data_IF_366798011386
#
_entry.id   IF_366798011386
#
_cell.length_a   1.000
_cell.length_b   1.000
_cell.length_c   1.000
_cell.angle_alpha   90.00
_cell.angle_beta   90.00
_cell.angle_gamma   90.00
#
_symmetry.space_group_name_H-M   'P 1'
#
loop_
_entity.id
_entity.type
_entity.pdbx_description
1 polymer ?
#
# COMPACT_ATOMS: atom_id res chain seq x y z
N UNK A 1 -0.50 15.49 -8.27
CA UNK A 1 0.35 16.66 -7.36
C UNK A 1 1.10 17.40 -7.51
N UNK A 2 0.22 17.98 -8.78
CA UNK A 2 0.48 19.00 -9.21
C UNK A 2 -0.42 20.51 -8.82
N UNK A 3 -0.49 21.16 -7.64
CA UNK A 3 -0.73 21.67 -6.96
C UNK A 3 -2.21 21.89 -6.66
N UNK A 4 -2.80 20.97 -6.56
CA UNK A 4 -4.25 20.77 -6.48
C UNK A 4 -4.06 20.19 -4.67
N UNK A 5 -4.17 20.92 -3.45
CA UNK A 5 -4.29 20.25 -2.63
C UNK A 5 -5.91 19.45 -1.68
N UNK A 6 -6.49 20.46 -2.63
CA UNK A 6 -8.09 19.99 -1.79
C UNK A 6 -9.02 19.80 -2.96
N UNK A 7 -10.41 19.76 -2.50
CA UNK A 7 -11.37 18.87 -3.25
C UNK A 7 -11.06 18.15 -4.80
N UNK A 8 -9.89 17.55 -4.57
CA UNK A 8 -9.06 17.12 -5.79
C UNK A 8 -10.57 15.99 -6.34
N UNK A 9 -11.12 15.16 -5.66
CA UNK A 9 -12.24 14.30 -6.05
C UNK A 9 -13.35 14.98 -7.41
N UNK A 10 -13.65 16.11 -6.27
CA UNK A 10 -14.58 16.69 -7.00
C UNK A 10 -14.26 17.19 -8.05
N UNK A 11 -13.25 18.11 -8.38
CA UNK A 11 -12.23 18.25 -9.41
C UNK A 11 -12.08 17.28 -10.69
N UNK A 12 -11.72 16.03 -10.05
CA UNK A 12 -11.71 14.77 -11.46
C UNK A 12 -13.17 14.37 -11.86
N UNK A 13 -13.75 14.15 -11.33
CA UNK A 13 -15.39 13.66 -11.43
C UNK A 13 -16.04 14.68 -12.18
N UNK A 14 -15.82 16.13 -11.78
CA UNK A 14 -16.48 17.24 -12.89
C UNK A 14 -15.75 16.78 -14.24
N UNK A 15 -14.76 16.97 -14.28
CA UNK A 15 -13.75 16.80 -15.92
C UNK A 15 -14.27 15.65 -16.40
N UNK A 16 -14.66 14.51 -15.96
CA UNK A 16 -14.93 13.36 -16.14
C UNK A 16 -16.54 13.41 -16.80
N UNK A 17 -17.67 14.41 -16.51
CA UNK A 17 -19.11 14.82 -16.71
C UNK A 17 -19.78 14.33 -15.24
N UNK A 18 -19.14 13.50 -14.40
CA UNK A 18 -19.44 13.05 -13.17
C UNK A 18 -19.68 14.35 -12.21
N UNK A 19 -21.34 14.66 -11.95
CA UNK A 19 -21.47 16.09 -10.71
C UNK A 19 -22.93 15.43 -9.98
N UNK A 20 -23.16 16.33 -9.07
CA UNK A 20 -24.59 16.41 -8.71
C UNK A 20 -24.59 15.28 -8.23
N UNK A 21 -23.65 14.47 -6.98
CA UNK A 21 -23.42 13.59 -6.54
C UNK A 21 -22.71 13.79 -5.15
N UNK A 22 -22.72 13.38 -4.11
CA UNK A 22 -21.89 13.72 -2.97
C UNK A 22 -20.20 13.23 -3.01
N UNK A 23 -19.57 13.88 -2.95
CA UNK A 23 -17.70 13.13 -3.28
C UNK A 23 -17.29 13.35 -2.02
N UNK A 24 -16.45 12.13 -1.25
CA UNK A 24 -15.76 12.37 -0.06
C UNK A 24 -13.78 12.34 -0.67
N UNK A 25 -13.48 12.82 -0.09
CA UNK A 25 -11.87 12.74 -0.32
C UNK A 25 -10.99 11.96 0.50
N UNK A 26 -10.75 11.18 0.63
CA UNK A 26 -10.23 10.18 1.28
C UNK A 26 -8.59 10.42 1.33
N UNK A 27 -8.07 10.76 3.05
CA UNK A 27 -6.49 10.29 2.96
C UNK A 27 -6.07 9.93 3.52
N UNK A 28 -5.24 8.59 3.49
CA UNK A 28 -4.39 7.81 4.73
C UNK A 28 -3.20 7.32 3.96
N UNK A 29 -2.37 8.15 3.46
CA UNK A 29 -1.06 7.74 2.77
C UNK A 29 -1.44 6.51 2.20
N UNK A 30 -0.81 5.44 1.55
CA UNK A 30 -0.69 4.44 0.99
C UNK A 30 -2.07 3.50 1.29
N UNK A 31 -2.85 3.82 1.80
CA UNK A 31 -4.03 2.91 2.21
C UNK A 31 -4.98 3.64 1.94
N UNK A 32 -5.10 4.84 1.54
CA UNK A 32 -5.65 5.99 1.07
C UNK A 32 -7.27 5.39 0.35
N UNK A 33 -7.07 4.65 -0.88
CA UNK A 33 -7.67 3.84 -1.56
C UNK A 33 -8.72 2.85 -1.20
N UNK A 34 -8.04 1.86 -0.33
CA UNK A 34 -8.56 0.77 0.29
C UNK A 34 -9.60 1.18 1.64
N UNK A 35 -8.87 2.52 2.00
CA UNK A 35 -9.53 3.58 3.09
C UNK A 35 -11.26 3.69 2.44
N UNK A 36 -11.19 4.05 1.24
CA UNK A 36 -12.23 4.82 0.09
C UNK A 36 -13.70 3.52 0.12
N UNK A 37 -12.74 2.15 -0.01
CA UNK A 37 -13.31 1.28 -0.04
C UNK A 37 -13.87 0.76 1.15
N UNK A 38 -13.44 0.73 1.94
CA UNK A 38 -14.12 0.41 3.77
C UNK A 38 -15.27 1.30 3.72
N UNK A 39 -15.05 2.89 3.58
CA UNK A 39 -16.11 4.04 3.74
C UNK A 39 -17.39 3.80 2.91
N UNK A 40 -17.07 2.88 1.41
CA UNK A 40 -18.14 2.75 0.52
C UNK A 40 -18.70 1.78 0.80
N UNK A 41 -18.14 0.54 1.72
CA UNK A 41 -18.71 -0.70 2.30
C UNK A 41 -19.77 0.16 3.21
N UNK A 42 -18.95 0.77 4.08
CA UNK A 42 -19.79 1.07 5.72
C UNK A 42 -21.22 2.16 5.22
N UNK A 43 -21.34 3.14 4.12
CA UNK A 43 -22.18 3.59 3.44
C UNK A 43 -23.24 3.14 2.77
N UNK A 44 -23.05 1.64 2.60
CA UNK A 44 -23.91 1.11 1.37
C UNK A 44 -24.43 -0.13 2.87
N UNK A 45 -23.83 -0.16 3.78
CA UNK A 45 -24.09 -1.66 5.11
C UNK A 45 -25.03 -0.47 6.07
N UNK A 46 -24.74 0.84 6.18
CA UNK A 46 -25.87 2.05 7.09
C UNK A 46 -27.22 2.35 6.10
N UNK A 47 -27.42 1.80 4.93
CA UNK A 47 -28.65 2.25 4.01
C UNK A 47 -28.13 4.22 3.50
N UNK A 48 -27.12 4.48 3.70
CA UNK A 48 -27.20 5.35 3.08
C UNK A 48 -27.08 6.09 1.55
N UNK A 49 -26.49 4.43 1.10
CA UNK A 49 -26.70 4.53 -0.44
C UNK A 49 -26.74 3.12 -0.72
N UNK A 50 -27.68 3.05 -2.10
CA UNK A 50 -27.59 1.93 -2.22
C UNK A 50 -26.43 1.53 -3.34
N UNK A 51 -25.56 2.16 -4.38
CA UNK A 51 -24.70 2.36 -4.87
C UNK A 51 -23.16 3.37 -4.42
N UNK A 52 -22.06 2.93 -3.98
CA UNK A 52 -21.00 3.70 -3.80
C UNK A 52 -20.27 3.53 -4.58
N UNK A 53 -19.34 4.48 -5.79
CA UNK A 53 -17.82 4.30 -6.56
C UNK A 53 -16.81 4.38 -5.13
N UNK A 54 -15.47 3.62 -5.17
CA UNK A 54 -14.45 3.67 -4.77
C UNK A 54 -13.70 4.21 -5.86
N UNK A 55 -12.94 5.21 -5.24
CA UNK A 55 -12.05 5.31 -6.56
C UNK A 55 -10.68 5.65 -5.92
N UNK A 56 -9.45 4.90 -6.18
CA UNK A 56 -7.99 5.49 -5.87
C UNK A 56 -7.19 5.84 -7.59
N UNK A 57 -6.74 7.03 -7.89
CA UNK A 57 -6.16 7.22 -8.76
C UNK A 57 -3.82 8.38 -8.28
N UNK A 58 -3.24 7.25 -8.77
CA UNK A 58 -2.44 8.06 -8.13
C UNK A 58 -1.40 8.89 -9.42
N UNK A 59 -0.66 9.65 -9.24
CA UNK A 59 0.43 10.37 -10.41
C UNK A 59 1.75 10.74 -9.52
N UNK A 60 2.35 10.05 -9.48
CA UNK A 60 3.68 10.13 -8.83
C UNK A 60 5.27 9.78 -9.76
N UNK A 61 4.66 9.39 -11.10
CA UNK A 61 6.38 9.12 -11.72
C UNK A 61 6.12 10.46 -12.19
N UNK A 62 7.41 11.67 -12.16
CA UNK A 62 8.01 12.76 -12.86
C UNK A 62 8.91 12.75 -13.25
N UNK A 63 9.46 13.74 -13.87
CA UNK A 63 11.08 13.46 -14.05
C UNK A 63 12.02 14.04 -12.92
N UNK A 64 11.57 15.36 -12.47
CA UNK A 64 11.76 15.47 -10.85
C UNK A 64 11.82 14.28 -10.13
N UNK A 65 13.02 13.84 -9.79
CA UNK A 65 13.39 12.58 -8.44
C UNK A 65 13.14 13.54 -7.30
N UNK A 66 13.69 14.92 -7.13
CA UNK A 66 14.07 15.18 -5.97
C UNK A 66 12.54 15.48 -5.45
N UNK A 67 11.38 15.97 -6.16
CA UNK A 67 10.31 16.38 -5.69
C UNK A 67 9.58 14.95 -5.79
N UNK A 68 9.84 14.06 -6.56
CA UNK A 68 9.03 13.18 -6.28
C UNK A 68 9.18 12.28 -4.71
N UNK A 69 10.40 12.44 -4.38
CA UNK A 69 10.83 11.67 -3.16
C UNK A 69 10.43 12.61 -2.11
N UNK A 70 10.67 13.93 -2.07
CA UNK A 70 9.85 14.60 -1.25
C UNK A 70 8.38 14.56 -1.25
N UNK A 71 7.48 14.08 -2.02
CA UNK A 71 6.15 14.07 -2.07
C UNK A 71 5.70 12.73 -0.56
N UNK A 72 6.74 11.76 -0.66
CA UNK A 72 6.84 11.22 0.81
C UNK A 72 6.83 11.55 2.32
N UNK A 73 7.72 12.61 2.06
CA UNK A 73 7.58 13.86 3.27
C UNK A 73 6.94 14.11 4.03
N UNK A 74 5.99 13.89 3.80
CA UNK A 74 4.31 14.31 3.83
C UNK A 74 3.38 13.57 4.92
N UNK A 75 4.69 12.04 4.70
CA UNK A 75 4.29 10.88 5.93
C UNK A 75 4.19 10.84 6.76
N UNK A 76 5.82 11.78 7.17
CA UNK A 76 6.17 12.28 8.66
C UNK A 76 5.52 13.25 9.31
N UNK A 77 5.20 12.71 10.94
CA UNK A 77 4.63 14.36 11.59
C UNK A 77 5.77 15.02 11.76
N UNK A 78 5.63 16.35 11.26
CA UNK A 78 5.99 17.62 10.71
C UNK A 78 6.24 18.02 12.39
N UNK A 79 5.86 17.78 13.20
CA UNK A 79 6.27 18.01 14.73
C UNK A 79 7.50 16.99 15.44
N UNK A 80 7.40 16.51 15.46
CA UNK A 80 8.59 14.60 15.69
C UNK A 80 9.26 14.41 14.23
N UNK A 81 9.50 15.09 13.50
CA UNK A 81 10.40 13.87 12.17
C UNK A 81 11.34 13.14 12.19
N UNK A 82 12.27 13.66 13.09
CA UNK A 82 13.47 13.21 12.95
C UNK A 82 13.83 11.86 14.12
N UNK A 83 12.59 12.03 15.38
CA UNK A 83 12.48 11.09 15.97
C UNK A 83 11.74 9.88 15.54
N UNK A 84 10.57 10.31 14.68
CA UNK A 84 9.86 9.26 14.06
C UNK A 84 10.51 8.29 13.32
N UNK A 85 11.89 9.62 12.12
CA UNK A 85 12.86 8.51 11.63
C UNK A 85 13.63 7.82 12.38
N UNK A 86 14.50 7.96 13.31
CA UNK A 86 15.30 7.32 14.09
C UNK A 86 15.00 6.20 14.73
N UNK A 87 13.45 6.40 15.70
CA UNK A 87 12.85 5.43 16.34
C UNK A 87 12.31 4.22 15.31
N UNK A 88 11.99 4.53 13.82
CA UNK A 88 12.15 3.47 12.98
C UNK A 88 13.41 2.85 12.29
N UNK A 89 14.11 3.47 11.86
CA UNK A 89 15.60 3.15 11.67
C UNK A 89 15.93 2.11 12.99
N UNK A 90 15.95 2.21 14.00
CA UNK A 90 16.71 1.51 15.30
C UNK A 90 15.96 0.50 14.83
N UNK A 91 14.63 -0.20 14.42
CA UNK A 91 14.72 -1.47 14.49
C UNK A 91 15.59 -2.65 13.41
N UNK A 92 15.99 -1.58 13.14
CA UNK A 92 16.87 -2.54 11.94
C UNK A 92 18.98 -3.26 13.32
N UNK A 93 18.84 -2.00 13.78
CA UNK A 93 19.86 -2.61 14.77
C UNK A 93 20.06 -4.33 15.09
N UNK A 94 20.96 -4.11 15.39
CA UNK A 94 21.89 -5.72 15.34
C UNK A 94 22.35 -7.01 14.37
N UNK A 95 21.62 -6.57 12.92
CA UNK A 95 21.72 -6.54 11.91
C UNK A 95 22.82 -6.12 11.29
N UNK A 96 24.04 -6.69 10.97
CA UNK A 96 25.50 -5.84 10.32
C UNK A 96 25.42 -6.40 8.36
N UNK A 97 24.86 -4.97 7.96
CA UNK A 97 24.74 -5.28 6.36
C UNK A 97 26.23 -5.35 6.06
N UNK A 98 26.07 -6.23 4.83
CA UNK A 98 27.37 -6.57 4.30
C UNK A 98 27.36 -5.35 3.14
N UNK A 99 29.31 -5.03 3.50
CA UNK A 99 29.57 -4.64 2.52
C UNK A 99 28.93 -4.41 1.20
N UNK A 100 29.10 -3.50 0.79
CA UNK A 100 28.34 -2.77 -0.94
C UNK A 100 26.69 -3.34 -1.18
N UNK A 101 26.28 -3.83 0.17
CA UNK A 101 24.68 -3.76 0.06
C UNK A 101 24.14 -2.69 0.19
N UNK A 102 23.84 -1.79 -0.19
CA UNK A 102 23.41 -0.30 -0.07
C UNK A 102 23.81 0.54 -1.14
N UNK A 103 22.80 1.20 -2.13
CA UNK A 103 22.67 1.69 -3.25
C UNK A 103 23.56 2.99 -3.41
N UNK A 104 24.33 3.39 -4.63
CA UNK A 104 24.75 4.27 -4.44
C UNK A 104 24.10 5.52 -5.19
N UNK A 105 22.60 4.88 -5.66
CA UNK A 105 21.96 6.30 -6.27
C UNK A 105 21.23 6.82 -5.66
N UNK A 106 20.58 7.89 -5.32
CA UNK A 106 19.33 8.44 -4.76
C UNK A 106 18.04 7.27 -4.57
N UNK A 107 17.55 6.89 -3.80
CA UNK A 107 15.76 6.41 -3.04
C UNK A 107 15.18 7.11 -2.19
N UNK A 108 14.08 6.43 -1.56
CA UNK A 108 13.64 7.16 -0.58
C UNK A 108 14.06 6.29 0.72
N UNK A 109 14.11 7.42 1.65
CA UNK A 109 14.11 6.82 2.99
C UNK A 109 13.46 5.90 3.19
N UNK A 110 12.03 5.78 3.14
CA UNK A 110 11.16 4.76 3.40
C UNK A 110 11.68 3.33 2.87
N UNK A 111 12.49 3.37 1.57
CA UNK A 111 13.61 1.69 1.33
C UNK A 111 14.47 1.26 3.24
N UNK A 112 15.28 2.84 3.54
CA UNK A 112 15.75 2.07 4.49
C UNK A 112 14.67 1.86 6.05
N UNK A 113 13.83 2.24 6.17
CA UNK A 113 12.54 2.28 6.95
C UNK A 113 12.20 0.65 6.79
N UNK A 114 11.67 0.22 5.71
CA UNK A 114 11.08 -0.77 5.46
C UNK A 114 12.77 -1.88 5.47
N UNK A 115 13.96 -1.83 4.80
CA UNK A 115 14.70 -2.46 5.04
C UNK A 115 14.50 -3.12 6.67
N UNK A 116 15.14 -2.04 7.74
CA UNK A 116 15.05 -1.99 9.50
C UNK A 116 14.05 -2.78 9.82
N UNK A 117 12.67 -3.31 8.99
CA UNK A 117 11.62 -3.72 9.25
C UNK A 117 12.17 -5.43 8.76
N UNK A 118 12.78 -5.35 7.57
CA UNK A 118 13.41 -6.80 7.10
C UNK A 118 14.19 -7.18 7.85
N UNK A 119 15.60 -6.23 8.46
CA UNK A 119 16.40 -6.53 9.55
C UNK A 119 15.87 -7.05 11.06
N UNK A 120 15.33 -5.96 11.68
CA UNK A 120 13.97 -7.24 12.54
C UNK A 120 13.92 -8.22 12.59
N UNK A 121 12.87 -8.36 11.52
CA UNK A 121 12.06 -9.98 10.99
C UNK A 121 12.89 -11.11 10.85
N UNK A 122 13.97 -10.95 10.37
CA UNK A 122 14.90 -11.57 10.61
C UNK A 122 16.00 -11.82 11.50
N UNK A 123 16.24 -11.17 12.71
CA UNK A 123 16.64 -11.16 14.01
C UNK A 123 15.94 -11.78 14.88
N UNK A 124 14.58 -11.35 14.98
CA UNK A 124 13.45 -12.07 15.73
C UNK A 124 13.07 -13.49 15.13
N UNK A 125 13.20 -13.40 13.95
CA UNK A 125 12.27 -14.62 13.32
C UNK A 125 13.43 -15.65 12.64
N UNK A 126 14.86 -15.31 12.78
CA UNK A 126 15.18 -16.15 11.84
C UNK A 126 15.13 -16.05 10.45
N UNK A 127 14.68 -15.19 9.52
CA UNK A 127 14.18 -14.98 7.90
C UNK A 127 15.58 -14.69 7.39
N UNK A 128 15.79 -15.16 6.24
CA UNK A 128 16.77 -15.21 5.78
C UNK A 128 16.40 -13.86 4.54
N UNK A 129 17.45 -13.18 4.06
CA UNK A 129 17.46 -12.39 2.48
C UNK A 129 16.77 -13.37 1.53
N UNK A 130 16.95 -14.71 1.66
CA UNK A 130 16.79 -15.36 0.32
C UNK A 130 15.24 -15.69 0.50
N UNK A 131 14.46 -15.91 1.67
CA UNK A 131 13.19 -16.07 2.19
C UNK A 131 12.39 -15.23 1.44
N UNK A 132 12.92 -13.68 1.52
CA UNK A 132 12.39 -12.22 0.93
C UNK A 132 12.26 -12.09 -0.82
N UNK A 133 13.63 -12.76 -1.13
CA UNK A 133 14.01 -12.83 -2.36
C UNK A 133 12.84 -14.07 -3.13
N UNK A 134 12.62 -15.24 -2.41
CA UNK A 134 11.44 -15.98 -2.75
C UNK A 134 10.03 -15.17 -2.49
N UNK A 135 9.90 -14.52 -1.76
CA UNK A 135 8.35 -13.95 -1.99
C UNK A 135 8.10 -12.84 -3.36
N UNK A 136 9.72 -12.09 -3.25
CA UNK A 136 9.66 -11.41 -4.64
C UNK A 136 9.83 -12.07 -5.64
N UNK A 137 10.70 -13.17 -6.11
CA UNK A 137 10.51 -14.14 -7.23
C UNK A 137 9.00 -15.02 -7.26
N UNK A 138 8.11 -14.89 -6.48
CA UNK A 138 6.93 -15.63 -6.72
C UNK A 138 6.26 -14.26 -7.00
N UNK A 139 5.84 -13.03 -6.46
CA UNK A 139 5.54 -11.86 -7.30
C UNK A 139 5.53 -11.62 -8.58
N UNK A 140 6.92 -11.95 -8.93
CA UNK A 140 6.92 -11.40 -10.46
C UNK A 140 6.95 -12.93 -11.18
N UNK A 141 7.16 -13.52 -10.76
CA UNK A 141 5.72 -15.11 -11.46
C UNK A 141 4.50 -14.80 -11.87
N UNK A 142 3.54 -14.12 -10.66
CA UNK A 142 2.42 -13.49 -10.71
C UNK A 142 2.24 -12.81 -11.34
N UNK A 143 2.91 -11.70 -11.64
CA UNK A 143 2.78 -10.29 -12.34
C UNK A 143 2.89 -10.72 -13.72
N UNK A 144 3.74 -11.70 -14.15
CA UNK A 144 3.73 -12.38 -15.55
C UNK A 144 2.50 -11.97 -16.43
N UNK A 145 1.90 -12.84 -15.57
CA UNK A 145 0.76 -13.23 -15.86
C UNK A 145 -0.30 -12.44 -16.33
N UNK A 146 -0.18 -10.46 -15.58
CA UNK A 146 -1.24 -9.83 -15.51
C UNK A 146 -0.26 -8.71 -16.61
N UNK A 147 -1.22 -8.80 -17.53
CA UNK A 147 -1.45 -7.47 -18.73
C UNK A 147 -1.25 -6.14 -18.44
N UNK A 148 -2.06 -5.78 -17.04
CA UNK A 148 -1.92 -4.61 -16.45
C UNK A 148 -0.63 -4.10 -15.38
N UNK A 149 0.34 -5.50 -15.11
CA UNK A 149 1.34 -4.93 -14.62
C UNK A 149 2.80 -4.26 -15.07
N UNK A 150 3.07 -3.91 -14.56
CA UNK A 150 4.67 -2.34 -14.84
C UNK A 150 5.84 -3.47 -15.64
N UNK A 151 5.63 -4.49 -14.35
CA UNK A 151 7.10 -5.57 -14.63
C UNK A 151 5.97 -7.21 -14.61
N UNK A 152 6.42 -7.39 -16.13
CA UNK A 152 6.11 -8.82 -16.73
C UNK A 152 6.79 -10.03 -17.02
N UNK A 153 8.06 -10.20 -16.05
CA UNK A 153 8.73 -11.02 -16.51
C UNK A 153 8.98 -11.69 -14.76
N UNK A 154 8.88 -12.96 -15.17
CA UNK A 154 9.43 -13.89 -14.53
C UNK A 154 10.98 -14.31 -14.06
N UNK A 155 11.19 -13.57 -12.58
CA UNK A 155 12.62 -13.99 -12.30
C UNK A 155 12.82 -14.83 -11.08
N UNK A 156 13.81 -15.48 -11.18
CA UNK A 156 14.47 -16.67 -10.46
C UNK A 156 14.75 -15.43 -8.60
N UNK A 157 15.19 -16.67 -7.72
CA UNK A 157 15.58 -16.03 -6.32
C UNK A 157 16.93 -15.18 -6.45
N UNK A 158 17.69 -16.20 -7.78
CA UNK A 158 18.86 -16.21 -7.83
C UNK A 158 19.00 -15.15 -8.43
N UNK A 159 18.14 -14.18 -9.44
CA UNK A 159 18.43 -13.38 -10.08
C UNK A 159 17.86 -11.84 -9.18
N UNK A 160 16.97 -12.46 -8.05
CA UNK A 160 16.59 -11.55 -6.95
C UNK A 160 17.89 -11.18 -6.45
N UNK A 161 18.63 -11.97 -5.84
CA UNK A 161 19.69 -11.93 -4.79
C UNK A 161 21.17 -10.97 -5.46
N UNK A 162 21.46 -11.29 -6.87
CA UNK A 162 21.86 -10.97 -7.28
C UNK A 162 21.96 -9.00 -8.02
N UNK A 163 20.44 -8.58 -7.60
CA UNK A 163 20.09 -7.46 -8.57
C UNK A 163 20.74 -6.24 -7.46
N UNK A 164 20.75 -5.10 -8.04
CA UNK A 164 21.32 -3.98 -7.28
C UNK A 164 20.80 -4.36 -6.17
N UNK A 165 21.70 -3.70 -5.21
CA UNK A 165 21.03 -3.71 -3.94
C UNK A 165 20.47 -2.11 -3.73
N UNK A 166 19.19 -1.88 -2.47
CA UNK A 166 18.73 -0.62 -2.16
C UNK A 166 19.36 -0.47 -0.62
N UNK A 167 18.79 -1.19 0.08
CA UNK A 167 19.45 -1.01 1.58
C UNK A 167 18.89 -2.38 1.96
N UNK A 168 20.05 -2.87 2.74
CA UNK A 168 20.59 -4.21 3.05
C UNK A 168 19.13 -4.85 4.11
N UNK A 169 18.20 -5.78 3.86
CA UNK A 169 18.30 -7.31 2.90
C UNK A 169 17.46 -6.55 1.86
N UNK A 170 17.08 -5.51 1.40
CA UNK A 170 16.81 -5.28 0.25
C UNK A 170 17.65 -4.86 -1.23
N UNK A 171 17.32 -6.15 -2.00
CA UNK A 171 17.20 -5.87 -4.00
C UNK A 171 16.54 -5.22 -4.72
N UNK A 172 16.58 -4.70 -5.91
CA UNK A 172 15.69 -3.70 -6.53
C UNK A 172 14.13 -4.46 -7.36
N UNK A 173 14.82 -5.66 -6.93
CA UNK A 173 13.27 -6.65 -7.62
C UNK A 173 12.00 -6.85 -6.06
N UNK A 174 12.80 -6.65 -5.19
CA UNK A 174 12.32 -6.66 -3.77
C UNK A 174 11.34 -5.13 -3.56
N UNK A 175 11.55 -4.40 -4.00
CA UNK A 175 10.93 -2.82 -3.80
C UNK A 175 10.13 -2.84 -5.05
N UNK A 176 8.58 -2.01 -4.77
CA UNK A 176 7.92 -1.76 -5.91
C UNK A 176 8.20 -0.50 -6.21
N UNK A 177 7.63 -0.18 -7.91
CA UNK A 177 8.42 0.58 -8.77
C UNK A 177 7.20 2.00 -8.30
N UNK A 178 7.81 3.37 -8.39
CA UNK A 178 7.19 4.76 -8.74
C UNK A 178 6.19 4.12 -10.03
N UNK A 179 4.74 4.25 -10.05
CA UNK A 179 3.42 4.51 -11.30
C UNK A 179 3.06 5.21 -10.80
N UNK A 180 2.71 5.50 -11.96
CA UNK A 180 0.93 6.34 -12.13
C UNK A 180 0.04 5.04 -12.14
N UNK A 181 -1.01 5.41 -12.10
CA UNK A 181 -2.32 4.55 -11.68
C UNK A 181 -3.34 4.58 -11.21
N UNK A 182 -4.73 4.20 -11.70
CA UNK A 182 -5.97 4.26 -10.83
C UNK A 182 -6.44 2.73 -11.22
N UNK A 183 -7.46 2.97 -9.64
CA UNK A 183 -8.45 1.88 -9.73
C UNK A 183 -9.78 1.61 -9.48
N UNK A 184 -10.80 1.38 -9.71
CA UNK A 184 -12.35 1.96 -8.62
C UNK A 184 -12.75 0.48 -8.62
N UNK A 185 -13.66 0.27 -7.63
CA UNK A 185 -14.54 -0.62 -7.19
C UNK A 185 -15.73 -0.14 -7.34
N UNK A 186 -17.40 -0.19 -8.05
CA UNK A 186 -18.87 -0.39 -7.27
C UNK A 186 -18.75 -0.90 -6.45
N UNK A 187 -19.01 -0.66 -4.90
CA UNK A 187 -20.12 -1.51 -4.11
C UNK A 187 -21.63 -0.83 -3.77
N UNK A 188 -22.36 -1.72 -4.35
CA UNK A 188 -23.18 -2.09 -3.76
C UNK A 188 -24.48 -2.67 -3.02
N UNK A 189 -25.51 -2.64 -2.62
CA UNK A 189 -26.74 -3.32 -1.90
C UNK A 189 -27.16 -4.35 -3.37
N UNK A 190 -28.54 -4.90 -3.09
CA UNK A 190 -29.25 -5.79 -3.66
C UNK A 190 -29.47 -5.03 -4.63
N UNK A 191 -30.43 -4.26 -4.26
CA UNK A 191 -30.86 -2.86 -4.87
C UNK A 191 -30.50 -1.92 -6.47
N UNK A 192 -29.21 -2.18 -5.57
CA UNK A 192 -28.37 -1.30 -6.58
C UNK A 192 -27.88 -2.01 -7.46
N UNK A 193 -27.30 -3.61 -6.98
CA UNK A 193 -26.85 -4.26 -7.95
C UNK A 193 -28.41 -4.75 -8.95
N UNK A 194 -29.05 -4.52 -8.60
CA UNK A 194 -30.02 -4.32 -10.18
C UNK A 194 -30.87 -3.36 -10.66
N UNK A 195 -30.26 -2.02 -10.40
CA UNK A 195 -29.79 -0.98 -11.16
C UNK A 195 -29.05 -0.77 -12.55
N UNK A 196 -27.69 -1.72 -12.11
CA UNK A 196 -26.81 -1.95 -12.61
C UNK A 196 -26.62 -2.79 -14.07
N UNK A 197 -26.05 -2.19 -14.96
CA UNK A 197 -26.35 -2.66 -16.16
C UNK A 197 -25.00 -3.96 -16.50
N UNK A 198 -24.86 -4.11 -15.70
CA UNK A 198 -23.78 -5.45 -15.98
C UNK A 198 -23.90 -6.48 -15.24
N UNK A 199 -22.51 -7.00 -15.53
CA UNK A 199 -23.09 -9.14 -15.34
C UNK A 199 -23.31 -9.43 -13.83
N UNK A 200 -24.21 -9.42 -13.21
CA UNK A 200 -24.31 -9.55 -11.69
C UNK A 200 -23.61 -10.80 -11.31
N UNK A 201 -23.42 -12.44 -12.52
CA UNK A 201 -22.39 -12.80 -12.31
C UNK A 201 -21.31 -12.92 -11.77
N UNK A 202 -20.59 -11.45 -12.42
CA UNK A 202 -19.57 -11.21 -11.55
C UNK A 202 -19.61 -10.37 -10.29
N UNK A 203 -20.13 -10.28 -9.37
CA UNK A 203 -20.76 -9.36 -8.04
C UNK A 203 -20.03 -10.85 -7.54
N UNK A 204 -19.19 -10.16 -6.33
CA UNK A 204 -18.73 -11.08 -5.43
C UNK A 204 -18.91 -10.07 -4.11
N UNK A 205 -19.32 -11.28 -2.90
CA UNK A 205 -20.12 -10.71 -1.54
C UNK A 205 -18.84 -10.35 -1.05
N UNK A 206 -19.29 -8.85 -0.25
CA UNK A 206 -18.12 -8.79 1.04
C UNK A 206 -18.18 -8.94 2.10
N UNK A 207 -17.66 -9.65 2.85
CA UNK A 207 -18.05 -10.73 3.72
C UNK A 207 -17.67 -9.56 5.27
N UNK A 208 -16.36 -9.52 5.14
CA UNK A 208 -15.90 -8.36 5.87
C UNK A 208 -14.99 -7.13 5.22
N UNK A 209 -15.07 -5.91 6.39
CA UNK A 209 -13.83 -5.18 5.60
C UNK A 209 -13.62 -4.15 6.91
N UNK A 210 -12.21 -3.90 7.06
CA UNK A 210 -11.80 -3.57 8.76
C UNK A 210 -11.46 -2.41 8.21
N UNK A 211 -10.82 -1.69 8.86
CA UNK A 211 -10.10 -0.59 9.31
C UNK A 211 -9.22 -0.56 10.59
N UNK A 212 -8.22 -0.42 10.05
CA UNK A 212 -7.20 -0.87 11.53
C UNK A 212 -6.04 0.53 11.59
N UNK A 213 -5.75 1.36 12.45
CA UNK A 213 -4.82 2.33 12.66
C UNK A 213 -3.93 1.66 13.67
N UNK A 214 -2.61 2.00 13.84
CA UNK A 214 -1.37 1.74 14.99
C UNK A 214 -1.55 2.25 16.11
N UNK A 215 -0.93 1.81 17.25
CA UNK A 215 -1.12 2.55 18.32
C UNK A 215 0.46 2.16 18.92
N UNK A 216 0.62 3.08 19.90
CA UNK A 216 1.62 3.26 20.44
C UNK A 216 2.37 2.16 20.65
N UNK A 217 3.51 1.58 20.93
CA UNK A 217 3.79 0.30 21.39
C UNK A 217 5.12 -0.30 20.53
N UNK A 218 5.90 -0.62 22.09
CA UNK A 218 7.16 -1.26 21.68
C UNK A 218 7.45 -1.91 19.97
N UNK A 219 8.74 -2.21 19.46
CA UNK A 219 8.40 -2.38 17.89
C UNK A 219 8.30 -4.13 18.14
N UNK A 220 9.13 -4.82 19.45
CA UNK A 220 8.78 -6.29 19.45
C UNK A 220 7.04 -6.73 19.99
N UNK A 221 6.28 -5.89 20.16
CA UNK A 221 5.13 -6.18 20.76
C UNK A 221 4.19 -6.20 19.09
N UNK A 222 4.14 -7.66 18.91
CA UNK A 222 3.42 -8.33 17.60
C UNK A 222 2.20 -8.69 18.22
N UNK A 223 1.61 -9.01 19.34
CA UNK A 223 0.23 -8.84 19.68
C UNK A 223 -0.34 -7.88 19.32
N UNK A 224 0.11 -6.56 19.85
CA UNK A 224 -0.52 -4.97 19.58
C UNK A 224 -0.17 -4.83 17.86
N UNK A 225 0.29 -5.93 17.22
CA UNK A 225 0.29 -4.99 16.13
C UNK A 225 -1.24 -4.71 15.37
N UNK A 226 -0.65 -3.73 14.11
CA UNK A 226 -2.46 -3.40 13.63
C UNK A 226 -2.33 -4.59 12.79
N UNK A 227 -1.58 -4.82 12.09
CA UNK A 227 -2.08 -6.21 10.85
C UNK A 227 -2.62 -7.17 11.39
N UNK A 228 -1.88 -8.16 12.66
CA UNK A 228 -2.66 -8.55 13.73
C UNK A 228 -4.14 -8.60 14.22
N UNK A 229 -3.96 -7.12 14.68
CA UNK A 229 -5.37 -6.68 14.94
C UNK A 229 -6.25 -6.80 14.12
N UNK A 230 -6.39 -6.25 12.65
CA UNK A 230 -6.62 -6.18 11.70
C UNK A 230 -7.44 -7.60 10.92
N UNK A 231 -5.94 -8.31 10.97
CA UNK A 231 -6.87 -9.82 10.81
C UNK A 231 -7.66 -10.78 11.65
N UNK A 232 -7.68 -10.55 13.09
CA UNK A 232 -8.28 -11.13 14.00
C UNK A 232 -9.97 -10.57 13.73
N UNK A 233 -9.77 -9.15 13.50
CA UNK A 233 -11.34 -8.63 13.51
C UNK A 233 -11.74 -8.80 12.08
N UNK A 234 -11.13 -8.89 11.22
CA UNK A 234 -11.67 -9.43 9.77
C UNK A 234 -12.30 -11.29 9.97
N UNK A 235 -11.15 -11.83 10.63
CA UNK A 235 -12.07 -13.58 10.50
C UNK A 235 -12.92 -13.34 11.43
N UNK A 236 -13.09 -12.91 12.41
CA UNK A 236 -14.39 -12.68 13.73
C UNK A 236 -15.64 -12.18 12.57
N UNK A 237 -15.46 -11.06 11.81
CA UNK A 237 -16.54 -10.63 11.12
C UNK A 237 -16.79 -11.31 9.65
N UNK A 238 -15.82 -11.93 9.50
CA UNK A 238 -16.63 -12.78 8.27
C UNK A 238 -16.81 -14.32 8.51
N UNK A 239 -16.52 -14.78 9.51
CA UNK A 239 -17.15 -16.07 10.21
C UNK A 239 -16.14 -17.37 9.59
N UNK A 240 -15.09 -16.66 9.37
CA UNK A 240 -13.90 -17.85 8.62
C UNK A 240 -12.93 -18.31 9.41
#
# INVERSE_FOLDING_TARGET
MDGQHMVRGQLALRAMGVQGIPVVNVENACASASTALHMAVQHVRSGAADIVLAVGAEKMCIDDKARMFAAFDGAWDVHDTEAGKERLLAMGHGIAPPPGSQSLRPYSLFMDVYAAMGCMHMREFGTTQQQFAAVAAKNHGHSAHNPLAQYREAISVEQVLAAPPISYPLTLPMCSPVSDGAAAAIVCNESGLKCLQGDARRAVRVLACVLQTGSERASNDLENHLVRKAAHRLYEQSGV
#
